data_IF_562908520306
#
_entry.id   IF_562908520306
#
_cell.length_a   1.000
_cell.length_b   1.000
_cell.length_c   1.000
_cell.angle_alpha   90.00
_cell.angle_beta   90.00
_cell.angle_gamma   90.00
#
_symmetry.space_group_name_H-M   'P 1'
#
loop_
_entity.id
_entity.type
_entity.pdbx_description
1 polymer ?
#
# COMPACT_ATOMS: atom_id res chain seq x y z
N UNK A 1 -3.85 2.08 25.29
CA UNK A 1 -2.79 1.31 24.60
C UNK A 1 -2.46 2.60 23.16
N UNK A 2 -1.49 3.36 23.18
CA UNK A 2 -1.42 4.48 22.66
C UNK A 2 -0.26 4.06 20.83
N UNK A 3 -0.53 4.03 20.36
CA UNK A 3 0.20 3.63 18.66
C UNK A 3 1.39 5.08 18.63
N UNK A 4 2.50 4.10 18.65
CA UNK A 4 3.60 5.60 18.28
C UNK A 4 4.27 5.36 16.97
N UNK A 5 4.01 6.06 15.98
CA UNK A 5 5.00 6.20 14.76
C UNK A 5 6.26 6.18 15.39
N UNK A 6 7.51 5.49 13.96
CA UNK A 6 9.08 5.41 14.04
C UNK A 6 9.43 5.68 12.66
N UNK A 7 10.77 6.19 12.72
CA UNK A 7 11.09 6.66 11.19
C UNK A 7 12.35 5.63 11.52
N UNK A 8 12.11 4.81 10.09
CA UNK A 8 13.02 3.41 9.95
C UNK A 8 13.91 3.94 9.27
N UNK A 9 15.75 4.25 9.02
CA UNK A 9 16.45 4.26 7.95
C UNK A 9 16.51 3.10 7.14
N UNK A 10 16.45 3.41 5.77
CA UNK A 10 16.25 2.13 4.68
C UNK A 10 17.47 2.72 3.43
N UNK A 11 17.72 1.82 2.85
CA UNK A 11 18.61 2.29 1.29
C UNK A 11 17.62 1.85 0.25
N UNK A 12 17.75 2.72 -0.99
CA UNK A 12 17.32 2.40 -2.37
C UNK A 12 17.54 1.27 -2.72
N UNK A 13 16.25 0.69 -3.47
CA UNK A 13 16.32 -0.55 -3.99
C UNK A 13 16.43 -0.09 -5.76
N UNK A 14 17.17 -0.52 -6.73
CA UNK A 14 16.95 -0.26 -8.07
C UNK A 14 16.32 -1.65 -8.51
N UNK A 15 15.40 -1.02 -9.61
CA UNK A 15 14.23 -1.81 -9.97
C UNK A 15 13.17 -1.67 -9.62
N UNK A 16 12.48 -0.60 -8.26
CA UNK A 16 11.55 -0.37 -8.25
C UNK A 16 10.64 0.66 -9.22
N UNK A 17 10.66 0.45 -10.42
CA UNK A 17 9.79 1.28 -11.36
C UNK A 17 9.15 0.04 -11.74
N UNK A 18 7.33 0.30 -11.59
CA UNK A 18 6.27 0.09 -12.03
C UNK A 18 6.04 -0.03 -13.31
N UNK A 19 5.54 -1.18 -14.07
CA UNK A 19 5.15 -0.96 -15.44
C UNK A 19 3.53 -0.83 -15.53
N UNK A 20 3.30 -0.74 -16.81
CA UNK A 20 2.02 -0.07 -16.93
C UNK A 20 0.75 -1.45 -16.25
N UNK A 21 1.17 -2.63 -15.57
CA UNK A 21 0.84 -2.95 -15.13
C UNK A 21 1.02 -3.20 -13.42
N UNK A 22 1.29 -2.33 -13.06
CA UNK A 22 2.37 -2.12 -11.60
C UNK A 22 3.59 -2.86 -11.56
N UNK A 23 4.22 -2.97 -10.08
CA UNK A 23 5.48 -3.41 -10.24
C UNK A 23 5.58 -4.88 -10.04
N UNK A 24 6.00 -5.64 -10.81
CA UNK A 24 6.02 -7.34 -10.72
C UNK A 24 7.77 -8.11 -10.57
N UNK A 25 7.56 -8.61 -9.10
CA UNK A 25 8.79 -8.92 -8.93
C UNK A 25 8.75 -10.54 -8.18
N UNK A 26 9.31 -11.59 -8.15
CA UNK A 26 9.21 -12.56 -7.43
C UNK A 26 9.12 -12.46 -5.85
N UNK A 27 8.31 -13.53 -5.02
CA UNK A 27 7.74 -13.07 -4.07
C UNK A 27 8.77 -13.07 -3.22
N UNK A 28 9.72 -13.58 -3.01
CA UNK A 28 10.82 -13.51 -2.81
C UNK A 28 11.75 -12.29 -2.28
N UNK A 29 11.20 -11.36 -3.43
CA UNK A 29 12.28 -9.78 -3.57
C UNK A 29 10.96 -9.43 -2.82
N UNK A 30 10.21 -9.35 -2.61
CA UNK A 30 9.13 -8.49 -2.13
C UNK A 30 9.39 -8.99 -0.34
N UNK A 31 9.81 -10.15 0.26
CA UNK A 31 10.12 -10.39 0.80
C UNK A 31 11.75 -10.08 1.98
N UNK A 32 12.49 -9.49 0.66
CA UNK A 32 13.40 -8.56 1.64
C UNK A 32 13.08 -7.25 2.40
N UNK A 33 14.49 -7.67 3.64
CA UNK A 33 13.75 -6.64 4.66
C UNK A 33 13.43 -5.22 3.51
N UNK A 34 12.97 -3.99 4.30
CA UNK A 34 12.58 -2.62 3.51
C UNK A 34 12.06 -2.86 2.13
N UNK A 35 12.14 -3.71 1.48
CA UNK A 35 11.69 -3.70 -0.54
C UNK A 35 10.35 -3.22 -0.42
N UNK A 36 9.11 -4.05 0.07
CA UNK A 36 7.80 -3.68 0.32
C UNK A 36 7.78 -2.49 0.82
N UNK A 37 8.28 -1.68 1.86
CA UNK A 37 8.11 -1.21 2.75
C UNK A 37 8.59 0.19 1.97
N UNK A 38 9.94 0.44 1.01
CA UNK A 38 10.01 1.41 0.54
C UNK A 38 9.07 1.89 -0.65
N UNK A 39 8.76 0.80 -1.45
CA UNK A 39 7.90 0.86 -2.36
C UNK A 39 6.24 1.73 -2.30
N UNK A 40 5.90 0.91 -1.22
CA UNK A 40 4.97 1.67 -0.51
C UNK A 40 5.33 2.73 -0.19
N UNK A 41 6.24 3.28 0.51
CA UNK A 41 6.31 4.70 0.76
C UNK A 41 6.49 5.86 -0.43
N UNK A 42 6.99 5.03 -1.06
CA UNK A 42 7.30 5.85 -2.64
C UNK A 42 5.76 6.53 -3.16
N UNK A 43 5.14 5.24 -3.44
CA UNK A 43 3.14 5.90 -4.20
C UNK A 43 2.65 7.01 -2.64
N UNK A 44 3.18 6.45 -1.28
CA UNK A 44 2.55 7.92 -0.42
C UNK A 44 2.82 8.82 -0.99
N UNK A 45 4.67 9.28 -0.76
CA UNK A 45 5.50 10.13 -1.29
C UNK A 45 4.90 10.66 -2.89
N UNK A 46 4.30 9.99 -3.72
CA UNK A 46 4.02 10.45 -5.14
C UNK A 46 2.79 10.74 -4.67
N UNK A 47 1.76 10.50 -3.82
CA UNK A 47 0.53 11.33 -3.66
C UNK A 47 0.62 12.84 -3.29
N UNK A 48 1.64 12.97 -2.65
CA UNK A 48 2.58 14.44 -1.78
C UNK A 48 0.90 15.24 -0.77
N UNK A 49 0.83 15.75 -1.24
CA UNK A 49 -0.10 16.72 0.25
C UNK A 49 -1.53 15.91 0.47
N UNK A 50 -1.82 15.12 -0.97
CA UNK A 50 -2.91 14.44 -0.60
C UNK A 50 -3.26 13.20 0.81
N UNK A 51 -2.46 12.83 0.67
CA UNK A 51 -2.03 11.67 1.79
C UNK A 51 -2.80 11.94 3.34
N UNK A 52 -2.33 12.95 3.74
CA UNK A 52 -3.16 13.67 4.98
C UNK A 52 -4.59 13.59 4.96
N UNK A 53 -5.26 13.03 5.81
CA UNK A 53 -7.12 13.35 6.03
C UNK A 53 -7.49 12.47 4.26
N UNK A 54 -6.85 11.13 3.79
CA UNK A 54 -7.07 11.04 2.49
C UNK A 54 -7.85 9.59 3.41
N UNK A 55 -8.81 9.03 2.34
CA UNK A 55 -9.15 7.42 2.46
C UNK A 55 -8.28 6.85 1.58
N UNK A 56 -8.06 5.46 1.52
CA UNK A 56 -6.94 4.61 0.53
C UNK A 56 -8.59 3.35 0.00
N UNK A 57 -8.37 2.86 -0.74
CA UNK A 57 -8.89 1.48 -0.87
C UNK A 57 -7.57 0.63 -1.07
N UNK A 58 -7.62 -0.89 -0.44
CA UNK A 58 -6.70 -1.78 -0.64
C UNK A 58 -6.76 -2.86 -0.56
N UNK A 59 -6.98 -3.59 -1.33
CA UNK A 59 -6.88 -5.20 -1.71
C UNK A 59 -6.07 -6.10 -2.76
N UNK A 60 -6.19 -7.25 -2.82
CA UNK A 60 -5.20 -8.18 -3.57
C UNK A 60 -6.28 -9.11 -4.35
N UNK A 61 -5.82 -9.82 -5.31
CA UNK A 61 -6.20 -11.24 -5.44
C UNK A 61 -6.00 -12.65 -4.67
N UNK A 62 -5.46 -12.39 -3.57
CA UNK A 62 -5.53 -13.72 -2.37
C UNK A 62 -3.99 -14.09 -2.55
N UNK A 63 -3.29 -13.90 -3.56
CA UNK A 63 -1.85 -14.50 -4.05
C UNK A 63 -1.36 -14.87 -2.54
N UNK A 64 -0.39 -15.35 -2.53
CA UNK A 64 0.70 -15.83 -1.00
C UNK A 64 1.39 -14.75 -1.14
N UNK A 65 1.56 -13.95 0.33
CA UNK A 65 2.04 -12.64 0.15
C UNK A 65 1.05 -11.65 0.42
N UNK A 66 0.20 -11.59 0.22
CA UNK A 66 -1.00 -10.50 -0.02
C UNK A 66 -1.60 -9.90 1.05
N UNK A 67 -1.32 -10.82 2.41
CA UNK A 67 -2.29 -10.17 3.46
C UNK A 67 -0.97 -9.59 4.44
N UNK A 68 0.11 -10.54 4.02
CA UNK A 68 1.65 -9.75 4.55
C UNK A 68 1.52 -8.40 4.23
N UNK A 69 1.67 -8.18 2.89
CA UNK A 69 1.88 -6.16 2.27
C UNK A 69 0.57 -5.55 2.82
N UNK A 70 -0.46 -6.49 3.19
CA UNK A 70 -1.40 -5.15 3.26
C UNK A 70 -1.54 -5.05 4.73
N UNK A 71 -0.67 -5.80 6.12
CA UNK A 71 -0.50 -5.05 6.87
C UNK A 71 0.78 -4.32 6.85
N UNK A 72 1.41 -4.39 6.04
CA UNK A 72 2.66 -3.69 6.37
C UNK A 72 2.16 -2.08 5.37
N UNK A 73 1.21 -2.04 4.50
CA UNK A 73 0.59 -0.63 4.24
C UNK A 73 0.01 -0.06 5.02
N UNK A 74 -1.14 -0.94 6.09
CA UNK A 74 -1.45 -0.15 6.96
C UNK A 74 -0.75 0.44 7.83
N UNK A 75 0.39 -0.29 8.24
CA UNK A 75 1.01 0.28 9.49
C UNK A 75 1.64 1.70 8.61
N UNK A 76 2.32 1.46 7.49
CA UNK A 76 2.86 2.89 6.82
C UNK A 76 1.72 3.84 6.01
N UNK A 77 0.49 3.54 6.17
CA UNK A 77 -0.32 4.57 5.60
C UNK A 77 -0.72 5.21 7.15
N UNK A 78 -0.84 4.66 7.58
CA UNK A 78 -1.44 5.13 9.51
C UNK A 78 -0.31 6.36 9.82
N UNK A 79 1.01 5.71 9.39
CA UNK A 79 2.40 6.41 10.14
C UNK A 79 2.28 8.13 8.97
N UNK A 80 1.62 7.43 8.21
CA UNK A 80 2.23 8.77 7.15
C UNK A 80 0.80 9.70 6.80
N UNK A 81 -0.28 9.54 8.29
CA UNK A 81 -1.67 10.35 7.89
C UNK A 81 -2.69 9.97 7.27
N UNK A 82 -2.86 8.85 6.80
CA UNK A 82 -3.68 8.51 6.28
C UNK A 82 -5.40 8.07 6.83
N UNK A 83 -6.33 8.92 6.97
CA UNK A 83 -7.35 8.58 7.81
C UNK A 83 -8.01 7.59 7.97
N UNK A 84 -8.28 6.94 6.78
CA UNK A 84 -9.45 5.51 6.41
C UNK A 84 -8.42 4.82 5.44
N UNK A 85 -8.49 3.12 5.80
CA UNK A 85 -8.44 2.52 5.05
C UNK A 85 -9.81 1.72 4.70
N UNK A 86 -10.16 1.53 3.66
CA UNK A 86 -11.66 0.47 2.79
C UNK A 86 -10.49 -0.91 2.15
N UNK A 87 -10.58 -1.53 3.13
CA UNK A 87 -9.59 -3.18 2.98
C UNK A 87 -11.06 -3.98 2.57
N UNK A 88 -10.78 -4.95 1.87
CA UNK A 88 -11.37 -6.15 1.42
C UNK A 88 -11.60 -7.17 2.51
N UNK A 89 -12.31 -7.92 3.00
CA UNK A 89 -12.83 -8.73 3.76
C UNK A 89 -11.60 -9.86 3.16
N UNK A 90 -10.68 -10.18 4.37
CA UNK A 90 -9.68 -11.04 4.64
C UNK A 90 -8.77 -10.68 3.33
N UNK A 91 -8.66 -9.56 3.11
CA UNK A 91 -7.62 -8.46 2.08
C UNK A 91 -8.44 -8.96 0.20
N UNK A 92 -9.49 -9.76 -0.13
CA UNK A 92 -9.36 -9.72 -0.63
C UNK A 92 -10.55 -8.53 -1.78
N UNK A 93 -9.99 -7.96 -3.05
CA UNK A 93 -10.88 -7.34 -3.82
C UNK A 93 -10.27 -8.21 -5.26
N UNK A 94 -11.07 -8.22 -6.04
CA UNK A 94 -10.90 -7.88 -7.85
C UNK A 94 -10.30 -7.02 -8.22
N UNK A 95 -9.48 -6.42 -9.18
CA UNK A 95 -9.28 -4.68 -9.73
C UNK A 95 -10.76 -4.11 -10.24
N UNK A 96 -11.52 -4.70 -10.41
CA UNK A 96 -12.96 -3.88 -10.79
C UNK A 96 -13.74 -3.55 -9.50
N UNK A 97 -13.57 -4.59 -8.81
CA UNK A 97 -14.49 -3.84 -7.32
C UNK A 97 -13.68 -2.41 -6.64
N UNK A 98 -12.06 -2.91 -6.78
CA UNK A 98 -11.17 -1.84 -6.60
C UNK A 98 -11.70 -0.56 -7.00
N UNK A 99 -11.33 -0.71 -8.35
CA UNK A 99 -11.99 0.77 -9.28
C UNK A 99 -13.11 1.17 -9.04
N UNK A 100 -14.42 0.22 -9.00
CA UNK A 100 -15.36 0.57 -8.58
C UNK A 100 -16.05 1.35 -7.22
N UNK A 101 -14.90 1.03 -5.99
CA UNK A 101 -14.93 1.54 -4.71
C UNK A 101 -14.43 3.00 -5.07
N UNK A 102 -13.35 2.91 -5.59
CA UNK A 102 -12.57 4.47 -5.73
C UNK A 102 -13.41 5.11 -6.12
N UNK A 103 -14.61 5.24 -7.20
CA UNK A 103 -15.40 6.19 -8.05
C UNK A 103 -16.40 5.96 -7.09
N UNK A 104 -16.62 4.95 -6.30
CA UNK A 104 -18.38 5.29 -5.76
C UNK A 104 -18.34 5.72 -4.53
N UNK A 105 -17.13 6.10 -3.63
CA UNK A 105 -16.24 6.75 -2.54
C UNK A 105 -15.76 7.93 -3.03
N UNK A 106 -15.68 8.53 -4.14
CA UNK A 106 -15.21 9.52 -4.37
C UNK A 106 -13.42 9.61 -3.83
N UNK A 107 -12.40 8.37 -3.40
CA UNK A 107 -11.69 8.67 -2.38
C UNK A 107 -10.26 8.38 -3.22
N UNK A 108 -9.02 8.10 -2.80
CA UNK A 108 -7.63 7.67 -3.64
C UNK A 108 -7.84 6.27 -3.87
N UNK A 109 -6.55 5.57 -4.25
CA UNK A 109 -6.46 4.22 -4.98
C UNK A 109 -5.11 3.82 -4.52
N UNK A 110 -4.59 2.99 -4.40
CA UNK A 110 -3.05 2.35 -3.76
C UNK A 110 -3.42 0.99 -4.85
#
# INVERSE_FOLDING_TARGET
MDLTSVVVPTTPFEGQKPGTSGLRKKVKVFMEKNYTENFIQCILNALGSKVKGCTLVVGGDGRYFTKQAINIIIRIAAANGVAKLIIGHLGIFSTPAVSSLIRTHKVLGL
#
